data_IF_787922203161
#
_entry.id   IF_787922203161
#
_cell.length_a   1.000
_cell.length_b   1.000
_cell.length_c   1.000
_cell.angle_alpha   90.00
_cell.angle_beta   90.00
_cell.angle_gamma   90.00
#
_symmetry.space_group_name_H-M   'P 1'
#
loop_
_entity.id
_entity.type
_entity.pdbx_description
1 polymer ?
#
# COMPACT_ATOMS: atom_id res chain seq x y z
N UNK A 1 -13.26 -6.94 9.79
CA UNK A 1 -12.79 -6.49 10.47
C UNK A 1 -12.73 -4.96 10.22
N UNK A 2 -13.32 -3.99 9.84
CA UNK A 2 -13.05 -2.99 8.98
C UNK A 2 -12.71 -1.91 9.13
N UNK A 3 -12.44 -1.93 11.02
CA UNK A 3 -11.73 -0.90 11.66
C UNK A 3 -10.68 -1.16 11.75
N UNK A 4 -10.11 -2.46 11.58
CA UNK A 4 -8.75 -2.47 11.29
C UNK A 4 -8.02 -2.92 10.17
N UNK A 5 -8.67 -3.17 9.55
CA UNK A 5 -8.38 -3.06 7.87
C UNK A 5 -8.04 -1.37 7.39
N UNK A 6 -8.93 -0.52 7.64
CA UNK A 6 -8.41 0.97 7.83
C UNK A 6 -7.54 1.55 8.09
N UNK A 7 -6.80 0.77 9.41
CA UNK A 7 -5.20 0.89 10.27
C UNK A 7 -4.20 0.23 9.45
N UNK A 8 -4.36 -0.63 8.63
CA UNK A 8 -3.16 -1.69 8.47
C UNK A 8 -2.62 -0.64 6.76
N UNK A 9 -1.12 -1.03 6.79
CA UNK A 9 -0.76 -0.02 5.64
C UNK A 9 -1.37 -1.01 4.64
N UNK A 10 -1.59 -0.64 3.30
CA UNK A 10 -2.21 -0.78 1.94
C UNK A 10 -1.06 -0.96 1.09
N UNK A 11 -0.21 -2.51 1.51
CA UNK A 11 0.54 -3.17 0.69
C UNK A 11 -0.34 -4.20 0.05
N UNK A 12 -1.14 -4.28 -0.04
CA UNK A 12 -2.16 -5.26 -0.87
C UNK A 12 -3.47 -4.68 -1.36
N UNK A 13 -4.11 -4.11 -2.38
CA UNK A 13 -4.83 -3.66 -2.97
C UNK A 13 -5.16 -4.16 -3.96
N UNK A 14 -6.76 -4.00 -4.70
CA UNK A 14 -7.50 -4.16 -5.53
C UNK A 14 -6.59 -3.96 -6.65
N UNK A 15 -5.61 -2.76 -6.96
CA UNK A 15 -4.70 -2.53 -8.09
C UNK A 15 -3.67 -3.20 -7.96
N UNK A 16 -3.23 -3.88 -7.51
CA UNK A 16 -2.12 -5.16 -6.83
C UNK A 16 -2.52 -6.79 -6.93
N UNK A 17 -3.68 -6.83 -6.77
CA UNK A 17 -4.46 -8.11 -6.68
C UNK A 17 -3.86 -9.35 -7.30
N UNK A 18 -3.03 -8.93 -8.59
CA UNK A 18 -2.60 -9.80 -9.26
C UNK A 18 -1.20 -10.39 -8.78
N UNK A 19 -0.60 -9.84 -7.87
CA UNK A 19 0.52 -9.87 -7.58
C UNK A 19 0.76 -10.36 -6.03
N UNK A 20 -0.78 -10.74 -5.58
CA UNK A 20 -0.82 -10.79 -3.89
C UNK A 20 -0.72 -12.84 -3.93
N UNK A 21 -0.75 -13.28 -2.63
CA UNK A 21 -0.48 -14.36 -2.51
C UNK A 21 -2.10 -15.21 -2.53
N UNK A 22 -2.42 -16.71 -3.09
CA UNK A 22 -3.95 -16.45 -2.61
C UNK A 22 -4.26 -16.43 -1.79
N UNK A 23 -5.64 -16.17 -0.83
CA UNK A 23 -5.82 -15.66 0.38
C UNK A 23 -5.36 -15.02 1.18
N UNK A 24 -5.07 -13.82 1.10
CA UNK A 24 -4.35 -12.78 1.17
C UNK A 24 -5.51 -11.58 1.93
N UNK A 25 -5.16 -10.93 2.76
CA UNK A 25 -6.37 -10.19 2.87
C UNK A 25 -6.31 -8.86 1.56
N UNK A 26 -6.84 -8.59 0.94
CA UNK A 26 -6.78 -7.28 -0.16
C UNK A 26 -7.79 -6.29 0.58
N UNK A 27 -7.01 -5.26 0.96
CA UNK A 27 -7.84 -3.88 1.32
C UNK A 27 -7.61 -3.38 0.10
N UNK A 28 -9.65 -3.15 0.25
CA UNK A 28 -10.54 -2.19 -1.16
C UNK A 28 -9.82 -0.40 -0.52
N UNK A 29 -8.96 -0.13 -0.80
CA UNK A 29 -8.80 1.53 -0.91
C UNK A 29 -7.74 1.94 -2.05
N UNK A 30 -7.52 3.15 -2.16
CA UNK A 30 -7.29 4.04 -3.20
C UNK A 30 -5.78 4.80 -2.18
N UNK A 31 -5.42 4.25 -1.35
CA UNK A 31 -4.88 5.28 -0.80
C UNK A 31 -3.17 4.26 -0.78
N UNK A 32 -2.24 5.09 -1.20
CA UNK A 32 -0.96 4.22 -1.29
C UNK A 32 -0.30 4.04 -0.41
N UNK A 33 0.76 2.74 -0.26
CA UNK A 33 1.03 1.79 0.43
C UNK A 33 2.21 3.06 1.28
N UNK A 34 2.80 2.51 2.55
CA UNK A 34 4.03 3.62 2.96
C UNK A 34 5.26 2.92 1.98
N UNK A 35 6.08 1.80 1.13
CA UNK A 35 6.57 1.79 0.34
C UNK A 35 6.84 2.73 -0.79
N UNK A 36 5.36 3.14 -1.53
CA UNK A 36 5.32 4.38 -2.42
C UNK A 36 5.67 5.54 -1.54
N UNK A 37 5.04 5.62 -0.50
CA UNK A 37 5.20 6.73 0.36
C UNK A 37 7.07 6.89 0.38
N UNK A 38 8.10 6.15 0.77
CA UNK A 38 9.15 6.36 0.97
C UNK A 38 10.05 6.34 -0.35
N UNK A 39 9.69 5.91 -1.76
CA UNK A 39 10.07 6.18 -2.28
C UNK A 39 9.57 7.27 -3.70
N UNK A 40 8.84 8.27 -3.17
CA UNK A 40 8.61 9.39 -3.45
C UNK A 40 9.25 10.00 -2.57
N UNK A 41 9.35 10.03 -0.94
CA UNK A 41 10.38 10.71 -0.32
C UNK A 41 12.13 10.58 -0.75
N UNK A 42 12.16 9.37 -0.95
CA UNK A 42 13.75 9.50 -1.05
C UNK A 42 14.39 10.10 -2.26
N UNK A 43 12.95 10.37 -3.04
CA UNK A 43 13.45 11.01 -4.49
C UNK A 43 13.55 12.50 -4.13
N UNK A 44 12.48 13.09 -3.42
CA UNK A 44 12.79 14.11 -3.02
C UNK A 44 13.71 14.64 -2.34
N UNK A 45 14.00 13.65 -1.43
CA UNK A 45 15.15 13.67 -0.67
C UNK A 45 16.57 14.18 -1.00
N UNK A 46 16.67 13.40 -2.68
CA UNK A 46 18.05 13.31 -2.73
C UNK A 46 17.87 14.51 -4.56
N UNK A 47 16.90 15.30 -4.69
CA UNK A 47 16.55 16.68 -5.37
C UNK A 47 17.13 17.45 -4.56
N UNK A 48 18.48 17.45 -5.51
CA UNK A 48 19.27 18.94 -5.21
C UNK A 48 19.46 19.78 -6.29
#
# INVERSE_FOLDING_TARGET
ARFLLAKLNPSATYNSAQDVAPGSDVIFTDDVSLQVFFEHLQRLAVQS
#
